data_IF_318879588836
#
_entry.id   IF_318879588836
#
_cell.length_a   1.000
_cell.length_b   1.000
_cell.length_c   1.000
_cell.angle_alpha   90.00
_cell.angle_beta   90.00
_cell.angle_gamma   90.00
#
_symmetry.space_group_name_H-M   'P 1'
#
loop_
_entity.id
_entity.type
_entity.pdbx_description
1 polymer ?
#
# COMPACT_ATOMS: atom_id res chain seq x y z
N UNK A 1 -40.21 -5.72 -9.32
CA UNK A 1 -39.50 -5.47 -8.31
C UNK A 1 -38.03 -6.13 -9.10
N UNK A 2 -37.17 -5.20 -8.55
CA UNK A 2 -35.58 -5.82 -9.21
C UNK A 2 -35.14 -6.94 -8.95
N UNK A 3 -34.70 -7.79 -9.69
CA UNK A 3 -34.06 -9.52 -9.57
C UNK A 3 -32.67 -8.98 -8.63
N UNK A 4 -31.82 -7.86 -8.37
CA UNK A 4 -31.24 -7.45 -7.77
C UNK A 4 -31.35 -6.60 -6.24
N UNK A 5 -32.44 -6.80 -5.37
CA UNK A 5 -32.82 -6.18 -4.17
C UNK A 5 -31.61 -6.92 -3.13
N UNK A 6 -31.37 -5.75 -2.21
CA UNK A 6 -30.77 -6.66 -1.11
C UNK A 6 -32.16 -7.71 0.29
N UNK A 7 -33.30 -6.84 -0.50
CA UNK A 7 -34.62 -7.81 0.07
C UNK A 7 -34.48 -9.36 -0.23
N UNK A 8 -34.12 -9.48 -1.27
CA UNK A 8 -34.44 -11.21 -1.86
C UNK A 8 -33.08 -12.18 -1.20
N UNK A 9 -32.12 -11.58 -0.64
CA UNK A 9 -31.25 -12.34 0.27
C UNK A 9 -31.79 -12.41 1.92
N UNK A 10 -31.63 -14.12 2.04
CA UNK A 10 -32.24 -14.35 3.35
C UNK A 10 -31.08 -14.64 4.77
N UNK A 11 -31.07 -12.72 4.69
CA UNK A 11 -29.73 -12.73 5.31
C UNK A 11 -30.65 -12.29 7.22
N UNK A 12 -30.07 -12.89 8.19
CA UNK A 12 -29.98 -12.77 9.61
C UNK A 12 -30.50 -11.46 9.91
N UNK A 13 -31.37 -10.75 10.65
CA UNK A 13 -32.41 -9.64 10.60
C UNK A 13 -31.63 -8.50 11.43
N UNK A 14 -30.39 -8.97 12.42
CA UNK A 14 -29.25 -7.77 12.75
C UNK A 14 -28.58 -7.44 11.43
N UNK A 15 -28.07 -7.85 10.65
CA UNK A 15 -27.62 -7.92 9.18
C UNK A 15 -28.15 -6.95 8.57
N UNK A 16 -29.42 -7.41 8.21
CA UNK A 16 -30.17 -6.63 7.02
C UNK A 16 -30.85 -5.62 7.81
N UNK A 17 -30.63 -5.29 9.04
CA UNK A 17 -31.22 -3.82 9.56
C UNK A 17 -29.96 -3.16 9.33
N UNK A 18 -28.63 -3.50 9.68
CA UNK A 18 -27.03 -3.01 9.46
C UNK A 18 -27.31 -2.37 7.73
N UNK A 19 -27.35 -3.14 6.86
CA UNK A 19 -27.13 -2.78 4.99
C UNK A 19 -28.98 -1.96 5.46
N UNK A 20 -29.94 -2.23 5.63
CA UNK A 20 -30.51 -1.17 5.56
C UNK A 20 -30.40 0.48 5.65
N UNK A 21 -30.06 0.49 7.24
CA UNK A 21 -29.21 1.73 7.84
C UNK A 21 -28.26 2.28 6.92
N UNK A 22 -27.29 1.64 6.53
CA UNK A 22 -26.76 2.02 5.31
C UNK A 22 -26.73 2.50 4.19
N UNK A 23 -28.13 2.17 3.81
CA UNK A 23 -28.71 2.60 2.80
C UNK A 23 -28.63 1.84 0.94
N UNK A 24 -28.49 0.34 1.80
CA UNK A 24 -28.05 -0.70 -0.02
C UNK A 24 -29.84 -1.46 -0.19
N UNK A 25 -29.81 -0.41 -1.40
CA UNK A 25 -31.38 -0.93 -2.19
C UNK A 25 -30.84 -1.68 -2.69
N UNK A 26 -30.14 -1.76 -3.87
CA UNK A 26 -29.51 -2.53 -4.86
C UNK A 26 -28.37 -3.10 -4.97
N UNK A 27 -28.19 -4.45 -5.22
CA UNK A 27 -27.07 -4.92 -4.98
C UNK A 27 -26.60 -5.04 -6.42
N UNK A 28 -24.56 -4.35 -6.25
CA UNK A 28 -24.19 -4.33 -7.55
C UNK A 28 -23.80 -5.83 -8.20
N UNK A 29 -23.63 -5.44 -9.90
CA UNK A 29 -23.15 -7.39 -10.52
C UNK A 29 -23.07 -7.83 -9.91
N UNK A 30 -21.51 -7.81 -9.03
CA UNK A 30 -20.39 -8.45 -8.09
C UNK A 30 -20.72 -9.19 -7.01
N UNK A 31 -21.88 -8.12 -6.12
CA UNK A 31 -22.82 -8.67 -4.89
C UNK A 31 -24.02 -9.93 -5.66
N UNK A 32 -24.66 -9.49 -6.28
CA UNK A 32 -25.95 -10.46 -6.97
C UNK A 32 -25.14 -11.71 -7.22
N UNK A 33 -23.82 -11.90 -7.71
CA UNK A 33 -23.54 -13.37 -8.82
C UNK A 33 -22.56 -13.36 -7.62
N UNK A 34 -21.86 -13.07 -6.61
CA UNK A 34 -21.35 -13.65 -5.64
C UNK A 34 -21.73 -14.13 -4.09
N UNK A 35 -23.04 -13.12 -3.56
CA UNK A 35 -23.51 -12.89 -2.28
C UNK A 35 -24.09 -15.13 -2.64
N UNK A 36 -25.09 -15.14 -3.62
CA UNK A 36 -25.73 -16.73 -3.61
C UNK A 36 -24.61 -17.59 -3.64
N UNK A 37 -23.80 -17.56 -3.92
CA UNK A 37 -22.97 -18.40 -4.72
C UNK A 37 -21.91 -18.89 -2.99
N UNK A 38 -21.34 -18.12 -2.51
CA UNK A 38 -21.04 -18.16 -1.15
C UNK A 38 -21.74 -18.02 0.06
N UNK A 39 -23.04 -17.97 0.05
CA UNK A 39 -24.09 -18.21 1.07
C UNK A 39 -24.48 -20.20 0.62
N UNK A 40 -24.23 -20.60 -0.50
CA UNK A 40 -23.90 -22.00 -0.33
C UNK A 40 -22.49 -22.59 0.22
N UNK A 41 -21.64 -21.62 0.41
CA UNK A 41 -20.57 -22.63 1.32
C UNK A 41 -19.23 -22.55 0.16
N UNK A 42 -19.77 -22.58 -1.13
CA UNK A 42 -18.69 -22.80 -1.90
C UNK A 42 -17.58 -21.59 -2.36
N UNK A 43 -16.50 -22.21 -2.57
CA UNK A 43 -15.10 -21.01 -3.07
C UNK A 43 -15.37 -20.60 -4.11
N UNK A 44 -14.94 -19.02 -4.21
CA UNK A 44 -14.90 -17.93 -5.27
C UNK A 44 -13.65 -17.64 -5.83
N UNK A 45 -13.78 -17.27 -6.91
CA UNK A 45 -12.55 -16.47 -7.56
C UNK A 45 -13.49 -15.89 -8.46
N UNK A 46 -13.34 -14.11 -7.46
CA UNK A 46 -13.65 -12.95 -8.52
C UNK A 46 -13.05 -11.93 -8.80
N UNK A 47 -13.27 -11.64 -10.26
CA UNK A 47 -12.81 -10.69 -11.09
C UNK A 47 -13.71 -9.01 -11.32
N UNK A 48 -13.13 -8.54 -9.94
CA UNK A 48 -13.68 -7.03 -10.08
C UNK A 48 -12.73 -5.92 -9.82
N UNK A 49 -13.27 -4.81 -9.90
CA UNK A 49 -12.16 -3.56 -9.67
C UNK A 49 -12.89 -3.15 -8.38
N UNK A 50 -11.67 -2.23 -7.82
CA UNK A 50 -12.10 -1.24 -6.69
C UNK A 50 -13.25 -0.49 -7.04
N UNK A 51 -13.80 -0.44 -5.84
CA UNK A 51 -15.31 0.26 -6.12
C UNK A 51 -16.67 -0.13 -6.59
N UNK A 52 -16.48 -1.90 -6.82
CA UNK A 52 -17.31 -2.54 -7.29
C UNK A 52 -18.87 -2.93 -6.35
N UNK A 53 -18.12 -2.43 -4.89
CA UNK A 53 -18.77 -2.95 -3.69
C UNK A 53 -18.27 -4.46 -3.33
N UNK A 54 -17.20 -5.38 -4.26
CA UNK A 54 -16.60 -6.12 -3.46
C UNK A 54 -16.68 -6.34 -2.22
N UNK A 55 -16.11 -5.67 -1.17
CA UNK A 55 -16.27 -5.66 0.35
C UNK A 55 -17.90 -6.19 1.01
N UNK A 56 -18.85 -5.47 0.51
CA UNK A 56 -20.20 -6.60 0.92
C UNK A 56 -20.56 -7.67 0.17
N UNK A 57 -19.69 -7.98 -0.60
CA UNK A 57 -19.79 -8.76 -1.30
C UNK A 57 -19.23 -10.37 -0.41
N UNK A 58 -18.26 -10.06 0.27
CA UNK A 58 -17.70 -10.89 1.00
C UNK A 58 -18.21 -10.92 2.53
N UNK A 59 -17.88 -9.59 2.70
CA UNK A 59 -18.90 -9.53 4.86
C UNK A 59 -19.82 -10.23 4.87
N UNK A 60 -20.97 -9.96 4.36
CA UNK A 60 -22.20 -10.11 4.61
C UNK A 60 -22.13 -11.72 4.56
N UNK A 61 -21.94 -12.40 3.79
CA UNK A 61 -21.99 -13.79 3.70
C UNK A 61 -21.24 -14.70 4.65
N UNK A 62 -19.58 -13.87 4.60
CA UNK A 62 -19.14 -14.09 5.89
C UNK A 62 -19.59 -13.96 7.26
N UNK A 63 -20.04 -12.67 7.40
CA UNK A 63 -20.47 -12.44 8.86
C UNK A 63 -22.45 -13.39 9.28
N UNK A 64 -22.93 -13.35 8.03
CA UNK A 64 -24.13 -14.14 8.13
C UNK A 64 -23.42 -15.87 8.65
N UNK A 65 -22.65 -16.11 8.21
CA UNK A 65 -22.05 -17.51 8.46
C UNK A 65 -21.70 -17.79 9.80
N UNK A 66 -20.73 -16.60 10.27
CA UNK A 66 -20.39 -16.24 11.10
C UNK A 66 -20.89 -16.26 12.71
N UNK A 67 -22.56 -15.61 12.30
CA UNK A 67 -23.82 -16.01 13.08
C UNK A 67 -23.44 -16.74 14.49
N UNK A 68 -23.51 -18.08 13.88
CA UNK A 68 -23.65 -19.40 14.69
C UNK A 68 -22.53 -19.42 15.88
N UNK A 69 -21.83 -18.74 15.56
CA UNK A 69 -20.42 -18.58 16.63
C UNK A 69 -20.83 -17.37 17.77
N UNK A 70 -21.76 -16.64 17.43
CA UNK A 70 -22.02 -15.09 18.41
C UNK A 70 -22.17 -15.95 19.44
N UNK A 71 -21.42 -14.85 20.60
CA UNK A 71 -21.46 -15.29 22.37
C UNK A 71 -21.18 -14.33 22.77
N UNK A 72 -22.49 -13.98 23.90
CA UNK A 72 -21.99 -12.77 24.89
C UNK A 72 -21.04 -13.65 25.92
N UNK A 73 -20.49 -14.49 26.09
CA UNK A 73 -19.38 -15.14 26.67
C UNK A 73 -18.16 -13.62 26.83
N UNK A 74 -17.46 -12.91 27.81
CA UNK A 74 -16.37 -12.27 28.03
C UNK A 74 -15.21 -13.21 28.05
N UNK A 75 -15.18 -14.53 28.45
CA UNK A 75 -13.81 -15.33 28.10
C UNK A 75 -13.39 -15.31 26.79
N UNK A 76 -12.14 -14.89 26.55
CA UNK A 76 -11.29 -15.11 24.59
C UNK A 76 -10.81 -15.93 24.70
N UNK A 77 -10.92 -17.38 24.86
CA UNK A 77 -10.89 -18.35 24.49
C UNK A 77 -12.30 -18.83 24.06
N UNK A 78 -13.50 -18.49 24.36
CA UNK A 78 -15.10 -18.61 23.33
C UNK A 78 -14.80 -17.73 21.79
N UNK A 79 -13.64 -17.07 21.66
CA UNK A 79 -13.96 -16.08 20.90
C UNK A 79 -12.43 -16.21 19.58
N UNK A 80 -12.50 -17.09 19.30
CA UNK A 80 -11.26 -17.97 18.30
C UNK A 80 -11.55 -17.25 16.69
N UNK A 81 -9.98 -16.49 16.70
CA UNK A 81 -10.65 -16.90 14.87
C UNK A 81 -11.05 -17.53 13.91
N UNK A 82 -12.10 -17.14 13.55
CA UNK A 82 -13.17 -18.18 12.21
C UNK A 82 -12.76 -17.35 11.20
N UNK A 83 -12.99 -16.33 10.72
CA UNK A 83 -12.74 -15.47 9.46
C UNK A 83 -11.57 -14.67 9.36
N UNK A 84 -10.96 -14.92 8.42
CA UNK A 84 -9.49 -13.77 8.22
C UNK A 84 -10.07 -13.46 6.65
N UNK A 85 -9.56 -12.07 6.58
CA UNK A 85 -9.14 -11.53 5.85
C UNK A 85 -8.00 -10.86 5.39
N UNK A 86 -7.31 -10.89 4.60
CA UNK A 86 -6.33 -10.37 4.12
C UNK A 86 -6.06 -9.26 3.11
N UNK A 87 -6.01 -8.69 3.21
CA UNK A 87 -6.03 -7.42 2.42
C UNK A 87 -3.93 -6.85 2.42
N UNK A 88 -3.99 -6.32 0.72
CA UNK A 88 -2.15 -5.35 0.35
C UNK A 88 -1.85 -4.81 1.06
N UNK A 89 -2.80 -3.64 1.85
CA UNK A 89 -2.20 -2.53 2.48
C UNK A 89 -3.09 -2.00 4.16
N UNK A 90 -2.28 -1.19 4.73
CA UNK A 90 -2.65 -1.10 5.90
C UNK A 90 -4.49 -0.51 5.31
N UNK A 91 -3.90 0.98 4.88
CA UNK A 91 -5.24 1.89 4.46
C UNK A 91 -6.52 0.55 3.95
N UNK A 92 -6.37 -0.48 3.30
CA UNK A 92 -7.43 -0.91 2.54
C UNK A 92 -8.06 -2.19 4.30
N UNK A 93 -6.75 -2.31 4.79
CA UNK A 93 -7.35 -3.15 6.16
C UNK A 93 -8.13 -2.30 7.37
N UNK A 94 -7.95 -1.54 7.15
CA UNK A 94 -8.55 -0.27 7.96
C UNK A 94 -9.95 0.24 7.51
N UNK A 95 -10.04 0.36 5.91
CA UNK A 95 -11.31 0.62 5.98
C UNK A 95 -12.52 -0.85 6.00
N UNK A 96 -11.69 -1.79 5.17
CA UNK A 96 -12.42 -2.88 5.17
C UNK A 96 -12.95 -3.17 6.68
N UNK A 97 -12.25 -2.74 7.56
CA UNK A 97 -12.11 -3.20 8.87
C UNK A 97 -13.63 -2.64 10.00
N UNK A 98 -13.29 -1.09 9.21
CA UNK A 98 -14.57 -0.12 9.59
C UNK A 98 -16.45 -1.14 8.15
N UNK A 99 -15.88 -0.93 7.97
CA UNK A 99 -17.16 -1.68 7.01
C UNK A 99 -17.35 -2.90 7.64
N UNK A 100 -16.47 -3.69 7.93
CA UNK A 100 -17.18 -5.20 8.75
C UNK A 100 -17.45 -4.84 10.03
N UNK A 101 -17.14 -3.42 10.57
CA UNK A 101 -18.04 -3.23 12.03
C UNK A 101 -18.95 -2.34 11.72
N UNK A 102 -19.58 -2.14 10.51
CA UNK A 102 -20.65 -0.98 10.09
C UNK A 102 -21.63 -2.40 9.58
N UNK A 103 -21.71 -3.31 9.25
CA UNK A 103 -22.25 -4.38 8.58
C UNK A 103 -22.92 -5.35 10.19
N UNK A 104 -21.75 -5.53 11.09
CA UNK A 104 -21.69 -6.20 12.14
C UNK A 104 -22.37 -5.65 13.43
N UNK A 105 -22.68 -4.36 13.46
CA UNK A 105 -23.46 -3.54 14.48
C UNK A 105 -24.79 -3.78 15.20
N UNK A 106 -25.28 -4.42 14.76
CA UNK A 106 -26.51 -5.08 15.96
C UNK A 106 -26.24 -6.78 16.24
N UNK A 107 -24.62 -6.99 15.93
CA UNK A 107 -24.36 -8.26 16.45
C UNK A 107 -23.29 -8.20 17.83
N UNK A 108 -22.95 -9.28 18.41
CA UNK A 108 -22.05 -9.52 19.51
C UNK A 108 -20.68 -9.93 18.77
N UNK A 109 -20.39 -10.29 17.76
CA UNK A 109 -19.32 -10.52 16.56
C UNK A 109 -18.19 -9.87 17.13
N UNK A 110 -17.27 -10.33 17.23
CA UNK A 110 -15.46 -9.37 17.31
C UNK A 110 -15.47 -9.17 16.09
N UNK A 111 -14.69 -7.64 15.72
CA UNK A 111 -13.62 -7.85 14.60
C UNK A 111 -12.65 -7.03 15.53
N UNK A 112 -11.23 -7.34 14.24
CA UNK A 112 -10.23 -6.46 14.85
C UNK A 112 -9.12 -6.53 13.27
N UNK A 113 -8.14 -5.38 13.75
CA UNK A 113 -7.51 -5.15 12.32
C UNK A 113 -6.30 -4.97 12.88
N UNK A 114 -5.10 -5.97 12.07
CA UNK A 114 -4.23 -5.59 12.04
C UNK A 114 -2.91 -5.41 11.17
N UNK A 115 -2.24 -4.64 11.15
CA UNK A 115 -1.16 -3.96 10.14
C UNK A 115 0.22 -4.02 10.32
N UNK A 116 1.06 -3.46 9.64
CA UNK A 116 2.29 -3.24 9.96
C UNK A 116 2.57 -1.66 10.17
N UNK A 117 3.19 -1.14 10.56
CA UNK A 117 3.93 0.21 10.92
C UNK A 117 3.06 0.99 11.95
N UNK A 118 2.50 0.52 12.85
CA UNK A 118 1.77 0.94 13.91
C UNK A 118 2.64 -0.17 15.18
N UNK A 119 2.41 0.38 16.83
CA UNK A 119 3.13 -0.45 17.11
C UNK A 119 2.26 -1.71 18.10
N UNK A 120 3.14 -2.97 17.98
CA UNK A 120 2.91 -4.29 18.22
C UNK A 120 1.60 -4.48 19.26
N UNK A 121 1.42 -3.62 20.41
CA UNK A 121 0.74 -4.09 21.82
C UNK A 121 -0.44 -3.34 21.47
N UNK A 122 -0.68 -2.45 21.28
CA UNK A 122 -2.40 -2.26 21.39
C UNK A 122 -2.72 -3.41 20.33
N UNK A 123 -1.91 -4.24 19.31
CA UNK A 123 -2.99 -4.89 18.17
C UNK A 123 -2.80 -6.62 19.08
N UNK A 124 -1.81 -6.09 19.72
CA UNK A 124 -1.79 -7.43 20.92
C UNK A 124 -3.06 -7.79 22.00
N UNK A 125 -3.47 -6.54 22.54
CA UNK A 125 -4.48 -6.74 23.36
C UNK A 125 -5.55 -6.54 23.01
N UNK A 126 -5.56 -6.29 21.89
CA UNK A 126 -7.27 -6.30 21.11
C UNK A 126 -7.19 -7.90 20.26
N UNK A 127 -6.58 -8.56 20.20
CA UNK A 127 -6.40 -9.57 20.03
C UNK A 127 -6.31 -10.93 21.15
N UNK A 128 -6.25 -10.60 22.26
CA UNK A 128 -6.22 -11.37 23.48
C UNK A 128 -7.70 -11.42 23.85
N UNK A 129 -8.25 -10.46 23.66
CA UNK A 129 -9.53 -10.44 24.03
C UNK A 129 -10.83 -11.60 22.86
N UNK A 130 -9.71 -11.78 22.40
CA UNK A 130 -10.54 -12.74 21.28
C UNK A 130 -11.59 -11.87 20.67
N UNK A 131 -11.22 -12.57 18.96
CA UNK A 131 -11.66 -11.77 18.00
C UNK A 131 -12.41 -13.00 17.13
N UNK A 132 -13.50 -12.91 16.15
CA UNK A 132 -14.36 -14.09 15.54
C UNK A 132 -13.77 -13.70 13.96
N UNK A 133 -13.57 -12.38 13.42
CA UNK A 133 -13.70 -11.76 12.53
C UNK A 133 -12.07 -11.05 12.22
N UNK A 134 -11.02 -11.77 12.08
CA UNK A 134 -9.44 -11.06 11.68
C UNK A 134 -9.43 -10.75 10.43
N UNK A 135 -9.08 -9.04 10.28
CA UNK A 135 -9.05 -7.98 8.96
C UNK A 135 -7.14 -7.93 9.33
N UNK A 136 -6.46 -8.40 7.97
CA UNK A 136 -4.66 -8.20 8.08
C UNK A 136 -4.46 -8.21 6.93
N UNK A 137 -2.86 -7.16 7.35
CA UNK A 137 -1.58 -7.68 6.34
C UNK A 137 -1.15 -8.80 6.25
N UNK A 138 -0.63 -9.36 5.34
CA UNK A 138 0.09 -10.30 5.30
C UNK A 138 1.00 -10.40 6.52
N UNK A 139 2.31 -9.45 6.14
CA UNK A 139 3.66 -9.55 7.35
C UNK A 139 3.07 -9.35 8.52
N UNK A 140 2.05 -8.63 9.29
CA UNK A 140 1.88 -8.15 10.76
C UNK A 140 1.29 -9.56 11.18
N UNK A 141 0.17 -10.28 10.36
CA UNK A 141 -0.62 -11.47 10.91
C UNK A 141 0.78 -12.16 11.13
N UNK A 142 1.72 -12.84 9.95
CA UNK A 142 2.86 -13.50 10.78
C UNK A 142 3.34 -13.30 11.73
N UNK A 143 3.95 -12.13 12.07
CA UNK A 143 4.40 -11.42 13.26
C UNK A 143 3.45 -11.84 14.67
N UNK A 144 2.59 -11.49 14.27
CA UNK A 144 1.10 -12.00 15.52
C UNK A 144 1.39 -13.82 15.60
N UNK A 145 1.41 -14.43 14.41
CA UNK A 145 1.51 -15.74 14.63
C UNK A 145 2.84 -16.29 15.16
N UNK A 146 3.59 -15.46 14.66
CA UNK A 146 5.39 -15.92 15.97
C UNK A 146 5.47 -15.59 17.25
N UNK A 147 4.53 -14.39 17.11
CA UNK A 147 4.26 -14.02 18.67
C UNK A 147 3.50 -14.86 19.43
N UNK A 148 2.92 -15.70 18.98
CA UNK A 148 1.69 -16.40 19.72
C UNK A 148 0.56 -15.77 19.70
N UNK A 149 0.55 -14.32 19.47
CA UNK A 149 -0.64 -13.74 19.31
C UNK A 149 -2.07 -14.19 19.12
N UNK A 150 -2.23 -15.00 17.23
CA UNK A 150 -2.69 -14.92 16.67
C UNK A 150 -3.12 -16.65 16.63
N UNK A 151 -3.94 -17.08 16.56
CA UNK A 151 -4.27 -19.20 16.56
C UNK A 151 -5.05 -18.68 15.17
N UNK A 152 -4.42 -19.51 13.96
CA UNK A 152 -5.67 -19.71 12.99
C UNK A 152 -6.37 -21.16 12.57
N UNK A 153 -5.81 -21.84 13.50
CA UNK A 153 -6.46 -23.36 13.40
C UNK A 153 -8.18 -23.84 13.36
N UNK A 154 -8.98 -22.54 13.27
CA UNK A 154 -10.35 -22.68 14.17
C UNK A 154 -11.09 -21.92 13.08
N UNK A 155 -9.79 -21.26 11.55
CA UNK A 155 -10.53 -20.45 10.61
C UNK A 155 -11.34 -21.08 9.67
N UNK A 156 -12.70 -21.37 9.24
CA UNK A 156 -13.45 -21.75 8.51
C UNK A 156 -14.03 -20.62 7.24
N UNK A 157 -13.24 -19.13 7.06
CA UNK A 157 -13.72 -19.08 6.26
C UNK A 157 -12.33 -17.62 5.66
N UNK A 158 -12.03 -17.54 4.93
CA UNK A 158 -10.56 -16.98 4.12
C UNK A 158 -11.27 -15.95 2.83
N UNK A 159 -10.83 -14.58 3.28
CA UNK A 159 -10.91 -13.79 2.02
C UNK A 159 -9.63 -13.70 1.93
N UNK A 160 -8.96 -13.61 0.34
CA UNK A 160 -7.72 -12.86 -0.33
C UNK A 160 -8.26 -11.71 -1.41
N UNK A 161 -8.41 -10.27 -0.95
CA UNK A 161 -8.85 -9.64 -1.56
C UNK A 161 -7.74 -8.68 -2.47
N UNK A 162 -7.85 -8.09 -3.45
CA UNK A 162 -6.45 -7.47 -4.30
C UNK A 162 -5.31 -8.42 -4.31
N UNK A 163 -5.82 -9.77 -4.38
CA UNK A 163 -4.67 -10.80 -4.38
C UNK A 163 -3.50 -10.65 -5.48
N UNK A 164 -3.92 -9.78 -6.97
CA UNK A 164 -2.80 -9.79 -7.82
C UNK A 164 -1.61 -8.66 -6.86
N UNK A 165 -2.20 -7.41 -6.70
CA UNK A 165 -2.12 -6.56 -5.75
C UNK A 165 -1.17 -7.18 -4.89
N UNK A 166 -0.73 -8.20 -3.96
CA UNK A 166 -0.21 -8.67 -2.99
C UNK A 166 0.72 -9.57 -3.60
N UNK A 167 0.04 -10.14 -4.65
CA UNK A 167 2.11 -10.92 -5.66
C UNK A 167 2.43 -9.76 -5.50
N UNK A 168 2.23 -8.28 -6.57
CA UNK A 168 3.36 -7.27 -6.83
C UNK A 168 4.00 -6.77 -6.05
N UNK A 169 3.55 -6.62 -4.64
CA UNK A 169 4.11 -5.84 -3.30
C UNK A 169 5.25 -7.03 -2.86
N UNK A 170 5.03 -8.22 -3.38
CA UNK A 170 6.00 -9.70 -2.64
C UNK A 170 5.62 -10.75 -1.72
N UNK A 171 4.44 -10.40 -1.38
CA UNK A 171 3.83 -11.15 0.10
C UNK A 171 3.21 -12.51 -0.52
N UNK A 172 3.87 -12.89 -1.72
CA UNK A 172 3.25 -14.18 -2.30
C UNK A 172 4.04 -15.93 -0.74
N UNK A 173 5.21 -15.25 -0.84
CA UNK A 173 5.52 -16.11 0.11
C UNK A 173 4.81 -16.13 1.57
N UNK A 174 4.72 -14.73 2.30
CA UNK A 174 3.97 -14.81 3.20
C UNK A 174 2.35 -14.98 3.43
N UNK A 175 1.92 -14.91 2.20
CA UNK A 175 0.81 -15.86 2.14
C UNK A 175 0.41 -17.42 1.94
N UNK A 176 1.26 -18.12 1.12
CA UNK A 176 1.66 -19.24 1.61
C UNK A 176 1.79 -19.80 2.87
N UNK A 177 2.52 -19.30 3.71
CA UNK A 177 3.13 -18.91 5.12
C UNK A 177 1.78 -19.31 5.99
N UNK A 178 0.89 -17.88 5.82
CA UNK A 178 -0.19 -17.66 6.32
C UNK A 178 -1.21 -18.98 6.23
N UNK A 179 -1.46 -19.36 4.88
CA UNK A 179 -2.40 -20.30 4.39
C UNK A 179 -2.09 -22.08 4.79
N UNK A 180 -0.34 -22.08 5.62
CA UNK A 180 -0.26 -23.12 5.62
C UNK A 180 -0.61 -23.74 6.78
N UNK A 181 -0.79 -22.44 8.01
CA UNK A 181 -1.32 -22.29 9.47
C UNK A 181 -3.01 -22.20 9.40
N UNK A 182 -3.62 -22.84 8.31
CA UNK A 182 -5.38 -22.55 8.14
C UNK A 182 -5.91 -24.47 7.80
N UNK A 183 -7.01 -24.13 8.27
CA UNK A 183 -7.42 -25.35 8.60
C UNK A 183 -7.84 -26.32 6.73
N UNK A 184 -7.31 -27.54 6.89
CA UNK A 184 -7.90 -27.56 5.07
C UNK A 184 -9.34 -27.40 4.48
N UNK A 185 -10.25 -27.73 5.08
CA UNK A 185 -11.65 -27.74 4.85
C UNK A 185 -12.36 -26.21 5.52
N UNK A 186 -12.37 -25.24 4.50
CA UNK A 186 -12.60 -24.19 4.94
C UNK A 186 -13.36 -23.22 3.49
N UNK A 187 -13.65 -22.64 3.70
CA UNK A 187 -14.81 -21.82 2.44
C UNK A 187 -13.54 -20.65 2.15
N UNK A 188 -12.88 -20.65 0.58
CA UNK A 188 -11.98 -19.48 0.54
C UNK A 188 -12.00 -19.12 -1.06
N UNK A 189 -12.32 -17.99 -0.50
CA UNK A 189 -12.64 -16.50 -1.52
C UNK A 189 -11.74 -15.91 -1.90
N UNK A 190 -11.26 -15.81 -3.08
CA UNK A 190 -10.46 -14.93 -3.93
C UNK A 190 -10.64 -14.04 -4.95
N UNK A 191 -10.16 -12.57 -4.60
CA UNK A 191 -10.62 -11.36 -5.37
C UNK A 191 -9.52 -10.78 -5.74
N UNK A 192 -9.99 -10.46 -7.03
CA UNK A 192 -8.76 -9.68 -7.85
C UNK A 192 -9.16 -8.61 -8.74
N UNK A 193 -8.17 -7.77 -9.12
CA UNK A 193 -8.76 -7.29 -10.56
C UNK A 193 -8.51 -7.75 -11.30
N UNK A 194 -7.58 -8.47 -11.73
CA UNK A 194 -6.94 -9.43 -13.08
C UNK A 194 -6.83 -11.01 -12.91
N UNK A 195 -6.96 -11.85 -13.73
CA UNK A 195 -7.05 -13.09 -13.65
C UNK A 195 -5.06 -13.63 -13.89
N UNK A 196 -4.27 -12.85 -14.00
CA UNK A 196 -2.89 -13.17 -14.33
C UNK A 196 -2.69 -14.91 -14.09
N UNK A 197 -1.57 -15.46 -15.07
CA UNK A 197 -0.89 -16.45 -14.61
C UNK A 197 -1.14 -17.14 -13.43
N UNK A 198 -0.17 -16.25 -12.72
CA UNK A 198 0.34 -16.08 -11.02
C UNK A 198 -0.76 -16.42 -9.94
N UNK A 199 -2.22 -15.57 -10.23
CA UNK A 199 -3.42 -15.51 -9.29
C UNK A 199 -3.82 -16.80 -9.98
N UNK A 200 -4.04 -17.17 -11.29
CA UNK A 200 -4.48 -18.41 -11.67
C UNK A 200 -4.12 -19.81 -10.60
N UNK A 201 -2.34 -19.41 -10.58
CA UNK A 201 -1.73 -20.83 -10.05
C UNK A 201 -2.22 -20.54 -8.65
N UNK A 202 -1.89 -19.13 -7.74
CA UNK A 202 -2.78 -18.97 -6.41
C UNK A 202 -4.01 -19.75 -6.13
N UNK A 203 -5.19 -19.48 -7.07
CA UNK A 203 -6.18 -20.15 -6.64
C UNK A 203 -6.25 -21.91 -7.25
N UNK A 204 -5.76 -22.16 -8.16
CA UNK A 204 -5.65 -23.40 -8.59
C UNK A 204 -4.84 -24.22 -6.90
N UNK A 205 -3.67 -23.50 -6.59
CA UNK A 205 -3.36 -24.22 -4.47
C UNK A 205 -4.36 -24.12 -3.79
N UNK A 206 -5.40 -23.20 -3.45
CA UNK A 206 -5.99 -22.83 -2.33
C UNK A 206 -7.30 -22.91 -2.33
N UNK A 207 -7.93 -23.20 -3.34
CA UNK A 207 -9.41 -23.04 -3.72
C UNK A 207 -9.76 -24.29 -4.38
N UNK A 208 -11.22 -25.07 -3.76
CA UNK A 208 -11.36 -26.29 -4.09
C UNK A 208 -12.87 -25.99 -5.11
N UNK A 209 -12.76 -26.06 -6.44
CA UNK A 209 -13.68 -26.31 -7.13
C UNK A 209 -14.56 -24.53 -7.17
N UNK A 210 -13.28 -23.48 -7.33
CA UNK A 210 -14.38 -22.28 -7.22
C UNK A 210 -15.08 -22.14 -8.59
N UNK A 211 -16.38 -20.98 -8.23
CA UNK A 211 -16.81 -20.37 -9.17
C UNK A 211 -16.47 -19.35 -9.31
N UNK A 212 -16.17 -19.17 -10.96
CA UNK A 212 -15.77 -18.25 -11.40
C UNK A 212 -16.71 -16.98 -11.48
N UNK A 213 -16.14 -15.53 -11.12
CA UNK A 213 -17.02 -14.65 -11.43
C UNK A 213 -16.32 -13.44 -11.97
N UNK A 214 -16.78 -13.31 -13.22
CA UNK A 214 -16.19 -11.83 -13.95
C UNK A 214 -17.32 -11.22 -14.53
N UNK A 215 -17.16 -9.66 -13.77
CA UNK A 215 -18.35 -9.08 -13.69
C UNK A 215 -17.87 -7.66 -15.02
N UNK A 216 -16.70 -7.08 -14.98
CA UNK A 216 -15.99 -6.76 -15.96
C UNK A 216 -15.35 -7.37 -17.06
N UNK A 217 -15.20 -7.48 -18.27
CA UNK A 217 -14.63 -7.58 -19.65
C UNK A 217 -12.73 -7.62 -18.97
N UNK A 218 -12.09 -8.41 -19.29
CA UNK A 218 -10.79 -8.22 -18.90
C UNK A 218 -10.09 -7.35 -19.50
N UNK A 219 -9.41 -6.14 -18.77
CA UNK A 219 -8.98 -5.16 -19.56
C UNK A 219 -9.58 -3.77 -20.05
N UNK A 220 -10.53 -3.33 -19.65
CA UNK A 220 -11.08 -2.11 -20.19
C UNK A 220 -11.00 -1.64 -19.32
N UNK A 221 -9.95 -0.63 -20.31
CA UNK A 221 -9.99 0.68 -19.61
C UNK A 221 -11.73 1.48 -19.21
N UNK A 222 -12.20 1.89 -17.98
CA UNK A 222 -13.58 3.17 -17.96
C UNK A 222 -13.67 3.00 -18.63
N UNK A 223 -14.47 3.33 -19.67
CA UNK A 223 -14.98 3.83 -20.99
C UNK A 223 -15.03 5.32 -20.93
N UNK A 224 -15.60 5.80 -19.96
CA UNK A 224 -15.55 6.73 -19.37
C UNK A 224 -14.18 8.11 -19.18
N UNK A 225 -13.14 6.78 -19.50
CA UNK A 225 -12.19 7.62 -19.33
C UNK A 225 -11.25 8.04 -20.58
N UNK A 226 -10.95 9.73 -21.07
CA UNK A 226 -10.34 9.72 -21.63
C UNK A 226 -9.12 9.93 -21.56
N UNK A 227 -8.02 8.86 -22.36
CA UNK A 227 -6.43 8.94 -22.36
C UNK A 227 -5.66 9.49 -23.71
N UNK A 228 -4.58 10.78 -23.11
CA UNK A 228 -3.74 10.91 -23.93
C UNK A 228 -2.63 11.01 -23.73
N UNK A 229 -1.39 10.41 -24.90
CA UNK A 229 -0.50 10.24 -25.03
C UNK A 229 0.60 11.36 -25.51
N UNK A 230 1.27 12.10 -24.49
CA UNK A 230 1.93 13.32 -25.06
C UNK A 230 3.67 12.97 -25.52
N UNK A 231 4.40 12.73 -26.55
CA UNK A 231 5.60 12.83 -26.86
C UNK A 231 6.26 14.01 -25.99
N UNK A 232 6.74 13.73 -25.04
CA UNK A 232 7.86 14.53 -24.43
C UNK A 232 8.98 13.93 -23.87
N UNK A 233 10.49 14.87 -24.47
CA UNK A 233 11.67 14.96 -23.60
C UNK A 233 11.78 15.13 -22.27
N UNK A 234 12.76 14.00 -21.75
CA UNK A 234 12.73 13.93 -20.35
C UNK A 234 12.94 15.66 -19.94
N UNK A 235 13.54 15.88 -19.92
CA UNK A 235 13.63 17.51 -19.33
C UNK A 235 12.59 17.87 -19.73
N UNK A 236 11.74 18.18 -20.65
CA UNK A 236 10.30 18.97 -20.99
C UNK A 236 9.44 18.31 -19.99
N UNK A 237 9.06 17.29 -19.59
CA UNK A 237 8.26 16.54 -18.85
C UNK A 237 7.61 17.13 -17.51
N UNK A 238 8.41 18.11 -16.69
CA UNK A 238 7.77 19.08 -15.77
C UNK A 238 7.25 20.24 -16.42
N UNK A 239 7.71 21.00 -17.74
CA UNK A 239 6.75 21.79 -18.02
C UNK A 239 5.98 21.54 -18.83
N UNK A 240 6.00 20.15 -19.68
CA UNK A 240 4.14 18.97 -20.46
C UNK A 240 3.63 19.42 -19.24
N UNK A 241 3.87 18.80 -18.00
CA UNK A 241 2.45 18.79 -16.74
C UNK A 241 1.92 19.95 -16.33
N UNK A 242 2.97 20.88 -16.18
CA UNK A 242 2.53 22.99 -16.07
C UNK A 242 1.45 23.16 -16.64
N UNK A 243 1.94 23.01 -17.97
CA UNK A 243 0.97 23.64 -19.18
C UNK A 243 -0.29 22.66 -19.35
N UNK A 244 -0.64 21.61 -19.37
CA UNK A 244 -1.76 20.45 -19.00
C UNK A 244 -2.39 20.84 -18.11
N UNK A 245 -2.18 21.01 -17.12
CA UNK A 245 -2.54 21.17 -15.48
C UNK A 245 -3.15 22.60 -15.77
N UNK A 246 -2.54 23.40 -16.13
CA UNK A 246 -3.16 25.14 -16.30
C UNK A 246 -4.10 24.97 -17.38
N UNK A 247 -4.09 24.57 -18.47
CA UNK A 247 -4.48 25.09 -19.45
C UNK A 247 -5.92 24.45 -19.60
N UNK A 248 -5.74 23.40 -18.91
CA UNK A 248 -7.11 22.26 -18.71
C UNK A 248 -7.79 22.45 -17.28
N UNK A 249 -7.39 23.44 -16.65
CA UNK A 249 -8.03 23.77 -15.11
C UNK A 249 -8.06 22.90 -14.56
N UNK A 250 -6.67 21.76 -14.58
CA UNK A 250 -7.35 20.92 -13.55
C UNK A 250 -7.28 20.81 -12.18
N UNK A 251 -8.45 20.78 -11.49
CA UNK A 251 -8.57 21.38 -10.21
C UNK A 251 -7.73 20.59 -8.91
N UNK A 252 -7.70 18.74 -8.93
CA UNK A 252 -7.63 17.57 -8.36
C UNK A 252 -6.47 16.75 -9.22
N UNK A 253 -5.25 16.23 -9.16
CA UNK A 253 -4.92 15.23 -10.06
C UNK A 253 -4.27 14.16 -8.80
N UNK A 254 -3.62 13.07 -9.87
CA UNK A 254 -2.92 12.36 -9.32
C UNK A 254 -1.67 12.45 -10.45
N UNK A 255 -0.13 12.39 -9.67
CA UNK A 255 0.65 12.56 -10.61
C UNK A 255 1.70 11.51 -10.05
N UNK A 256 1.55 10.15 -11.24
CA UNK A 256 2.70 9.07 -10.84
C UNK A 256 3.80 9.43 -11.32
N UNK A 257 4.69 8.59 -10.83
CA UNK A 257 6.30 8.63 -10.91
C UNK A 257 6.81 7.05 -10.35
N UNK A 258 7.68 6.73 -11.33
CA UNK A 258 8.75 5.35 -11.04
C UNK A 258 9.25 5.53 -9.56
N UNK A 259 9.92 6.67 -9.34
CA UNK A 259 11.37 6.77 -8.07
C UNK A 259 10.57 7.75 -7.09
N UNK A 260 10.73 6.95 -5.86
CA UNK A 260 10.56 7.73 -4.67
C UNK A 260 11.59 9.20 -4.56
N UNK A 261 13.18 9.20 -5.22
CA UNK A 261 14.04 10.46 -5.37
C UNK A 261 13.17 11.49 -6.45
N UNK A 262 12.21 10.59 -7.78
CA UNK A 262 11.63 11.60 -8.95
C UNK A 262 10.49 11.95 -7.89
N UNK A 263 9.32 11.36 -6.88
CA UNK A 263 8.59 11.80 -6.09
C UNK A 263 8.59 12.85 -5.73
N UNK A 264 10.20 13.05 -4.53
CA UNK A 264 10.15 13.88 -4.11
C UNK A 264 10.41 14.69 -4.33
N UNK A 265 11.45 14.93 -5.75
CA UNK A 265 12.16 16.04 -6.30
C UNK A 265 11.19 16.59 -7.40
N UNK A 266 10.07 15.88 -7.89
CA UNK A 266 9.38 16.75 -8.87
C UNK A 266 7.96 17.53 -7.97
N UNK A 267 7.64 16.56 -6.80
CA UNK A 267 6.77 17.92 -6.10
C UNK A 267 7.09 19.12 -5.68
N UNK A 268 8.90 19.18 -4.90
CA UNK A 268 9.29 20.05 -4.70
C UNK A 268 9.69 21.11 -5.55
N UNK A 269 9.51 20.98 -7.43
CA UNK A 269 10.06 21.21 -8.44
C UNK A 269 8.52 22.17 -8.36
N UNK A 270 7.21 21.64 -8.61
CA UNK A 270 5.94 21.90 -9.07
C UNK A 270 5.17 23.16 -7.60
N UNK A 271 5.79 22.92 -6.52
CA UNK A 271 5.63 23.43 -4.98
C UNK A 271 6.30 25.19 -5.76
N UNK A 272 7.19 24.87 -6.36
CA UNK A 272 8.34 26.08 -6.57
C UNK A 272 7.58 27.02 -8.34
N UNK A 273 6.66 26.00 -9.00
CA UNK A 273 6.54 26.56 -10.15
C UNK A 273 5.14 26.81 -9.13
N UNK A 274 4.43 27.30 -8.39
CA UNK A 274 3.80 27.86 -7.50
C UNK A 274 2.28 26.72 -7.86
N UNK A 275 2.25 25.80 -8.09
CA UNK A 275 1.35 24.47 -7.86
C UNK A 275 1.01 24.06 -6.54
N UNK A 276 0.02 23.65 -6.08
CA UNK A 276 -0.26 23.20 -4.68
C UNK A 276 0.28 21.59 -4.96
N UNK A 277 1.23 21.03 -4.52
CA UNK A 277 1.37 19.91 -5.00
C UNK A 277 2.20 19.17 -3.44
N UNK A 278 1.82 18.05 -3.31
CA UNK A 278 2.33 16.88 -2.35
C UNK A 278 2.83 15.45 -2.84
N UNK A 279 4.45 15.13 -1.86
CA UNK A 279 4.64 14.46 -2.74
C UNK A 279 4.46 12.81 -1.66
N UNK A 280 3.58 11.40 -1.91
CA UNK A 280 4.12 10.66 -1.45
C UNK A 280 4.48 8.58 -1.85
N UNK A 281 5.28 8.82 -1.01
CA UNK A 281 6.43 7.72 -1.43
C UNK A 281 6.42 6.83 0.07
N UNK A 282 6.94 5.92 -0.27
CA UNK A 282 7.86 4.52 0.46
C UNK A 282 8.65 5.07 1.68
N UNK A 283 9.70 6.14 1.50
CA UNK A 283 10.41 6.73 2.54
C UNK A 283 9.83 7.37 3.45
N UNK A 284 8.37 7.92 3.03
CA UNK A 284 7.92 8.48 4.14
C UNK A 284 7.09 8.01 5.20
N UNK A 285 7.11 8.57 6.05
CA UNK A 285 6.79 8.04 7.82
C UNK A 285 5.08 8.24 7.26
N UNK A 286 4.49 7.18 8.39
CA UNK A 286 2.63 6.67 8.04
C UNK A 286 1.74 8.15 8.09
N UNK A 287 2.39 8.87 8.98
CA UNK A 287 1.82 10.22 9.88
C UNK A 287 1.84 11.09 8.59
N UNK A 288 2.84 11.63 8.04
CA UNK A 288 2.91 12.54 7.07
C UNK A 288 2.39 11.87 5.66
N UNK A 289 2.17 10.33 5.62
CA UNK A 289 1.36 9.78 4.13
C UNK A 289 -0.34 9.75 4.62
N UNK A 290 -0.42 9.60 5.59
CA UNK A 290 -2.09 10.45 6.49
C UNK A 290 -2.38 11.71 5.89
N UNK A 291 -1.15 12.43 6.40
CA UNK A 291 -1.59 14.23 6.71
C UNK A 291 -1.38 14.61 4.96
N UNK A 292 -0.96 14.03 4.24
CA UNK A 292 -0.56 14.15 2.99
C UNK A 292 -2.13 13.53 2.00
N UNK A 293 -2.45 12.66 2.30
CA UNK A 293 -3.90 12.02 1.72
C UNK A 293 -4.73 12.92 2.47
N UNK A 294 -4.87 13.84 3.73
CA UNK A 294 -6.27 13.98 4.47
C UNK A 294 -5.96 15.45 3.75
N UNK A 295 -4.97 15.98 3.73
CA UNK A 295 -4.87 17.64 2.86
C UNK A 295 -5.24 17.55 1.54
N UNK A 296 -4.76 16.41 0.50
CA UNK A 296 -5.93 16.24 -0.87
C UNK A 296 -7.05 15.50 -0.65
N UNK A 297 -7.87 15.60 0.18
CA UNK A 297 -8.91 14.76 0.20
C UNK A 297 -9.65 15.95 0.65
N UNK A 298 -9.14 17.21 1.29
CA UNK A 298 -9.89 18.29 1.76
C UNK A 298 -9.49 19.44 0.80
N UNK A 299 -8.90 19.14 -0.20
CA UNK A 299 -8.57 20.25 -1.11
C UNK A 299 -7.88 21.09 -1.17
N UNK A 300 -6.86 20.91 0.06
CA UNK A 300 -5.66 21.95 0.24
C UNK A 300 -4.52 21.78 -0.56
N UNK A 301 -4.43 20.39 -1.15
CA UNK A 301 -3.00 20.74 -2.06
C UNK A 301 -4.42 19.80 -3.50
N UNK A 302 -3.82 20.20 -4.47
CA UNK A 302 -4.30 20.46 -6.07
C UNK A 302 -3.62 18.83 -6.66
N UNK A 303 -2.03 18.77 -6.55
CA UNK A 303 -1.52 17.60 -7.24
C UNK A 303 -0.93 16.83 -6.14
N UNK A 304 -1.38 15.45 -6.14
CA UNK A 304 -0.33 14.30 -5.23
C UNK A 304 0.37 13.45 -6.27
N UNK A 305 1.41 14.04 -5.85
CA UNK A 305 2.39 13.11 -6.59
C UNK A 305 2.79 11.71 -5.99
N UNK A 306 3.16 11.09 -6.38
CA UNK A 306 2.70 9.25 -5.74
C UNK A 306 3.64 8.51 -6.68
N UNK A 307 4.42 6.91 -6.07
CA UNK A 307 4.61 5.92 -6.69
C UNK A 307 3.47 5.39 -6.42
N UNK A 308 3.64 4.56 -7.24
CA UNK A 308 2.61 3.03 -7.31
C UNK A 308 2.40 2.22 -6.18
N UNK A 309 3.46 2.09 -5.55
CA UNK A 309 2.87 1.14 -4.49
C UNK A 309 2.94 2.22 -3.05
N UNK A 310 3.15 3.68 -3.54
CA UNK A 310 2.74 4.38 -2.35
C UNK A 310 1.17 4.49 -2.35
N UNK A 311 0.77 4.92 -3.72
CA UNK A 311 -0.62 5.24 -4.27
C UNK A 311 -1.70 4.27 -4.20
N UNK A 312 -1.37 3.31 -4.71
CA UNK A 312 -2.55 2.01 -4.70
C UNK A 312 -3.29 1.73 -2.90
N UNK A 313 -4.17 1.21 -3.20
CA UNK A 313 -5.19 1.15 -1.50
C UNK A 313 -5.50 2.28 -1.29
N UNK A 314 -5.50 3.79 -1.46
CA UNK A 314 -5.84 4.92 -1.66
C UNK A 314 -7.66 4.81 -1.77
N UNK A 315 -8.38 4.82 -0.46
CA UNK A 315 -9.73 5.07 -0.80
C UNK A 315 -9.76 6.82 -0.91
N UNK A 316 -9.54 7.23 -2.21
CA UNK A 316 -9.46 8.62 -2.44
C UNK A 316 -10.95 8.90 -3.58
N UNK A 317 -11.92 9.63 -3.28
CA UNK A 317 -13.33 9.74 -4.20
C UNK A 317 -12.59 10.45 -5.97
N UNK A 318 -13.01 9.75 -6.65
CA UNK A 318 -13.17 9.85 -8.36
C UNK A 318 -12.05 11.09 -8.60
N UNK A 319 -11.01 11.36 -8.92
CA UNK A 319 -10.36 12.61 -9.63
C UNK A 319 -10.89 13.00 -10.78
N UNK A 320 -10.32 13.96 -10.88
CA UNK A 320 -10.89 14.57 -12.52
C UNK A 320 -9.53 14.34 -13.77
N UNK A 321 -8.65 14.28 -13.26
CA UNK A 321 -7.67 14.07 -13.78
C UNK A 321 -6.37 12.53 -13.06
N UNK A 322 -5.65 12.23 -14.21
CA UNK A 322 -4.75 11.65 -13.73
C UNK A 322 -3.30 11.36 -14.66
N UNK A 323 -2.31 12.38 -14.12
CA UNK A 323 -0.89 11.92 -15.18
C UNK A 323 0.00 10.98 -14.91
N UNK A 324 0.18 10.17 -15.83
CA UNK A 324 1.61 9.58 -16.11
C UNK A 324 2.68 10.38 -16.32
N UNK A 325 3.41 10.99 -15.07
CA UNK A 325 4.44 11.49 -15.59
C UNK A 325 5.60 10.49 -15.78
N UNK A 326 5.79 9.52 -15.47
CA UNK A 326 6.64 8.53 -16.50
C UNK A 326 5.86 7.09 -16.29
N UNK A 327 6.26 6.25 -17.73
CA UNK A 327 5.21 4.80 -17.91
C UNK A 327 5.59 4.35 -17.53
N UNK A 328 4.71 3.47 -17.02
CA UNK A 328 5.15 2.41 -15.95
C UNK A 328 5.54 1.28 -16.33
N UNK A 329 6.43 0.73 -15.39
CA UNK A 329 7.36 -0.74 -15.48
C UNK A 329 6.33 -1.70 -15.76
N UNK A 330 5.41 -2.14 -15.54
CA UNK A 330 4.62 -3.00 -15.82
C UNK A 330 3.20 -2.16 -16.16
N UNK A 331 2.35 -3.15 -17.33
CA UNK A 331 1.26 -2.40 -17.90
C UNK A 331 0.46 -2.32 -17.33
N UNK A 332 -0.14 -3.35 -16.19
CA UNK A 332 -1.07 -3.63 -15.42
C UNK A 332 -1.43 -2.71 -14.42
N UNK A 333 -0.21 -1.81 -13.86
CA UNK A 333 0.12 -0.40 -13.51
C UNK A 333 -0.85 0.94 -14.05
N UNK A 334 -0.36 1.04 -15.82
CA UNK A 334 -1.28 1.95 -16.38
C UNK A 334 -3.00 1.38 -16.35
N UNK A 335 -3.25 0.43 -15.88
CA UNK A 335 -5.04 0.67 -15.27
C UNK A 335 -5.10 0.63 -14.49
N UNK A 336 -4.07 0.48 -13.38
CA UNK A 336 -4.68 0.90 -11.83
C UNK A 336 -4.24 2.41 -11.45
N UNK A 337 -3.53 2.96 -12.81
CA UNK A 337 -3.30 4.20 -12.21
C UNK A 337 -4.54 5.27 -12.86
N UNK A 338 -4.80 5.13 -14.39
CA UNK A 338 -6.25 5.47 -14.84
C UNK A 338 -6.91 5.22 -14.21
N UNK A 339 -7.57 4.10 -13.86
CA UNK A 339 -8.70 3.81 -12.62
C UNK A 339 -8.76 4.75 -11.25
N UNK A 340 -8.06 5.73 -11.01
CA UNK A 340 -8.31 6.80 -10.29
C UNK A 340 -9.00 7.68 -10.62
N UNK A 341 -9.31 7.96 -12.02
CA UNK A 341 -10.17 8.57 -12.43
C UNK A 341 -11.62 8.08 -13.26
N UNK A 342 -12.71 8.66 -13.74
CA UNK A 342 -13.79 8.17 -14.20
C UNK A 342 -14.75 7.08 -13.40
N UNK A 343 -14.70 7.01 -12.13
CA UNK A 343 -15.17 5.84 -11.29
C UNK A 343 -17.02 6.19 -11.14
N UNK A 344 -17.71 5.71 -11.13
CA UNK A 344 -19.11 5.80 -10.74
C UNK A 344 -19.61 6.22 -11.88
N UNK A 345 -19.40 6.00 -13.00
CA UNK A 345 -19.71 6.86 -14.40
C UNK A 345 -19.29 8.30 -14.57
N UNK A 346 -18.62 8.57 -13.87
CA UNK A 346 -18.13 10.06 -14.19
C UNK A 346 -16.44 10.05 -15.37
N UNK A 347 -16.68 11.36 -15.88
CA UNK A 347 -15.59 11.32 -17.35
C UNK A 347 -14.44 11.76 -16.27
N UNK A 348 -13.53 11.11 -17.15
CA UNK A 348 -12.05 11.62 -16.31
C UNK A 348 -10.92 11.64 -17.50
N UNK A 349 -10.20 12.28 -17.29
CA UNK A 349 -8.76 12.47 -18.12
C UNK A 349 -7.79 11.99 -17.59
N UNK A 350 -6.84 10.47 -18.56
CA UNK A 350 -5.40 10.29 -17.99
C UNK A 350 -4.62 10.63 -19.24
N UNK A 351 -3.63 11.43 -18.65
CA UNK A 351 -2.18 11.57 -19.38
C UNK A 351 -1.48 11.40 -19.11
N UNK A 352 -0.42 10.32 -20.00
CA UNK A 352 0.78 9.90 -20.01
C UNK A 352 1.99 10.88 -21.06
N UNK A 353 2.89 11.01 -20.27
CA UNK A 353 4.17 11.17 -21.10
C UNK A 353 5.07 10.66 -21.51
N UNK A 354 5.20 9.93 -23.05
CA UNK A 354 6.40 8.93 -23.02
C UNK A 354 7.43 9.80 -23.58
N UNK A 355 8.70 9.30 -22.79
CA UNK A 355 9.95 9.98 -23.53
C UNK A 355 10.18 8.79 -24.54
N UNK A 356 11.57 9.35 -25.29
CA UNK A 356 11.95 8.38 -26.34
C UNK A 356 12.70 6.97 -25.79
N UNK A 357 12.65 6.97 -24.30
CA UNK A 357 13.57 5.55 -24.21
C UNK A 357 12.32 4.78 -23.57
N UNK A 358 10.50 4.96 -23.51
CA UNK A 358 9.72 4.74 -23.08
C UNK A 358 9.23 3.51 -23.90
N UNK A 359 9.57 3.71 -25.17
CA UNK A 359 8.82 2.62 -26.47
C UNK A 359 9.12 0.89 -25.74
N UNK A 360 9.40 0.32 -25.26
CA UNK A 360 9.60 -0.89 -24.94
C UNK A 360 8.08 -0.82 -23.90
N UNK A 361 8.11 -0.15 -23.07
CA UNK A 361 6.80 0.41 -22.00
C UNK A 361 5.61 0.34 -22.76
N UNK A 362 5.54 1.19 -23.38
CA UNK A 362 4.41 1.46 -24.66
C UNK A 362 4.33 0.46 -25.24
N UNK A 363 5.01 0.04 -25.71
CA UNK A 363 4.72 -1.19 -26.87
C UNK A 363 3.84 -2.47 -25.76
N UNK A 364 4.28 -2.70 -23.99
CA UNK A 364 3.76 -3.73 -23.43
C UNK A 364 2.57 -2.98 -22.90
N UNK A 365 2.32 -1.41 -22.78
CA UNK A 365 0.42 -0.86 -22.66
C UNK A 365 0.02 -1.36 -23.59
N UNK A 366 0.57 -0.75 -25.18
CA UNK A 366 -0.44 -1.22 -25.77
C UNK A 366 -1.02 -2.70 -26.00
N UNK A 367 -0.03 -4.08 -25.79
CA UNK A 367 -0.27 -5.05 -25.69
C UNK A 367 -1.52 -5.55 -24.69
N UNK A 368 -1.38 -4.96 -23.58
CA UNK A 368 -2.40 -5.06 -22.61
C UNK A 368 -4.08 -4.15 -23.05
N UNK A 369 -3.52 -3.41 -24.10
CA UNK A 369 -5.05 -2.24 -24.42
C UNK A 369 -5.44 -3.33 -25.42
N UNK A 370 -4.85 -3.74 -26.32
CA UNK A 370 -5.29 -4.79 -27.37
C UNK A 370 -5.52 -3.21 -28.34
N UNK A 371 -4.75 -2.24 -28.53
CA UNK A 371 -5.01 -1.54 -29.31
C UNK A 371 -3.39 -0.47 -29.47
N UNK A 372 -3.41 0.29 -30.46
CA UNK A 372 -2.26 0.97 -30.93
C UNK A 372 -2.69 2.46 -30.21
N UNK A 373 -1.44 2.95 -29.83
CA UNK A 373 -1.59 3.97 -28.50
C UNK A 373 -0.95 4.87 -29.87
N UNK A 374 -2.20 6.51 -29.68
CA UNK A 374 -1.52 7.38 -30.76
C UNK A 374 -0.93 8.72 -29.84
N UNK A 375 0.69 8.60 -30.51
CA UNK A 375 1.12 9.06 -29.30
C UNK A 375 1.30 10.47 -30.26
N UNK A 376 0.70 11.66 -29.65
CA UNK A 376 0.43 13.06 -29.96
C UNK A 376 1.28 14.20 -29.30
N UNK A 377 2.37 14.74 -30.47
CA UNK A 377 3.48 16.34 -30.10
C UNK A 377 2.43 16.92 -29.03
N UNK A 378 3.27 17.29 -28.07
CA UNK A 378 3.11 18.52 -27.03
C UNK A 378 3.33 19.67 -27.89
N UNK A 379 2.60 20.71 -28.31
CA UNK A 379 3.01 21.72 -28.64
C UNK A 379 2.72 22.76 -27.28
N UNK A 380 4.35 23.81 -27.26
CA UNK A 380 4.06 24.57 -25.96
C UNK A 380 4.28 25.86 -26.44
N UNK A 381 3.29 26.81 -25.32
CA UNK A 381 2.63 27.88 -25.71
C UNK A 381 3.94 29.22 -25.27
N UNK A 382 5.23 28.95 -24.82
CA UNK A 382 6.44 29.26 -24.78
C UNK A 382 7.52 28.88 -25.50
N UNK A 383 8.42 29.85 -26.09
CA UNK A 383 9.45 29.43 -26.24
C UNK A 383 10.57 29.08 -25.37
N UNK A 384 11.28 27.91 -25.89
CA UNK A 384 12.42 27.58 -24.64
C UNK A 384 12.91 28.77 -23.75
N UNK A 385 12.84 28.51 -22.25
CA UNK A 385 13.59 29.43 -21.72
C UNK A 385 14.89 29.05 -21.99
N UNK A 386 15.82 30.29 -22.30
CA UNK A 386 16.86 30.04 -22.87
C UNK A 386 17.69 29.32 -21.48
N UNK A 387 18.17 28.29 -20.87
CA UNK A 387 18.45 27.83 -19.66
C UNK A 387 19.93 28.54 -19.64
N UNK A 388 20.41 29.29 -18.70
CA UNK A 388 21.96 29.75 -18.36
C UNK A 388 21.96 27.96 -17.94
N UNK A 389 22.77 27.81 -19.19
CA UNK A 389 23.47 26.12 -19.20
C UNK A 389 24.90 26.66 -18.09
N UNK A 390 24.92 26.48 -16.98
CA UNK A 390 26.00 26.64 -15.92
C UNK A 390 26.22 25.19 -16.10
N UNK A 391 27.39 24.83 -17.30
CA UNK A 391 28.09 23.80 -17.60
C UNK A 391 29.54 24.92 -17.09
N UNK A 392 29.88 24.17 -15.95
CA UNK A 392 31.16 24.41 -15.44
C UNK A 392 32.13 25.17 -15.90
N UNK A 393 32.35 25.61 -17.22
CA UNK A 393 33.48 25.86 -18.03
C UNK A 393 33.40 27.52 -17.91
N UNK A 394 33.83 28.37 -16.98
CA UNK A 394 34.84 29.09 -17.38
C UNK A 394 35.70 29.28 -18.19
N UNK A 395 35.56 29.50 -19.54
CA UNK A 395 36.03 29.59 -20.69
C UNK A 395 36.85 31.58 -20.38
N UNK A 396 38.31 30.83 -20.10
CA UNK A 396 39.19 32.32 -20.51
C UNK A 396 38.96 32.43 -21.67
N UNK A 397 38.35 33.99 -22.36
CA UNK A 397 38.21 34.42 -23.46
C UNK A 397 39.00 35.82 -23.35
N UNK A 398 40.19 35.93 -23.49
CA UNK A 398 41.08 37.32 -23.46
C UNK A 398 40.52 37.93 -24.61
N UNK A 399 40.40 39.18 -24.10
CA UNK A 399 40.18 40.89 -24.72
C UNK A 399 39.54 41.53 -23.75
N UNK A 400 40.73 42.31 -23.05
CA UNK A 400 41.92 42.96 -23.88
C UNK A 400 40.56 44.72 -23.89
N UNK A 401 41.46 45.73 -23.00
CA UNK A 401 41.10 47.00 -22.36
C UNK A 401 41.89 47.10 -21.53
N UNK A 402 43.09 47.76 -21.79
CA UNK A 402 43.98 48.43 -21.23
C UNK A 402 43.06 50.09 -20.98
N UNK A 403 44.00 51.10 -19.96
CA UNK A 403 43.39 52.04 -18.89
C UNK A 403 42.08 52.36 -18.54
N UNK A 404 41.97 51.89 -16.92
CA UNK A 404 42.14 53.55 -15.85
C UNK A 404 42.47 53.04 -14.72
N UNK A 405 43.40 53.68 -14.35
CA UNK A 405 43.99 53.69 -12.80
C UNK A 405 44.73 53.07 -12.26
N UNK A 406 46.44 53.66 -12.49
CA UNK A 406 47.46 53.07 -11.80
C UNK A 406 47.35 54.70 -10.82
N UNK A 407 47.85 54.55 -10.11
CA UNK A 407 48.35 55.57 -8.97
C UNK A 407 47.48 55.63 -7.94
N UNK A 408 47.26 54.48 -7.06
CA UNK A 408 47.23 55.20 -5.50
C UNK A 408 47.84 53.58 -4.58
N UNK A 409 49.00 53.98 -3.74
CA UNK A 409 49.69 53.15 -3.10
C UNK A 409 49.58 51.66 -3.22
N UNK A 410 51.07 51.57 -3.92
CA UNK A 410 52.49 50.62 -2.72
C UNK A 410 52.00 50.57 -1.47
N UNK A 411 51.40 50.02 -0.39
CA UNK A 411 51.66 49.79 1.03
C UNK A 411 50.95 48.37 1.21
N UNK A 412 50.92 47.17 1.06
CA UNK A 412 50.71 45.80 1.57
C UNK A 412 50.86 44.54 0.47
N UNK A 413 52.22 44.21 0.80
CA UNK A 413 52.52 42.94 0.41
C UNK A 413 52.05 41.83 1.62
N UNK A 414 50.98 41.36 1.48
CA UNK A 414 50.77 40.34 2.04
C UNK A 414 50.78 38.64 1.16
N UNK A 415 51.52 37.72 1.14
CA UNK A 415 51.76 36.91 0.89
C UNK A 415 50.08 35.69 0.84
N UNK A 416 49.70 35.40 0.10
CA UNK A 416 48.35 34.67 0.27
C UNK A 416 48.73 32.80 1.18
N UNK A 417 47.57 33.16 2.29
CA UNK A 417 47.67 32.56 3.55
C UNK A 417 47.23 31.63 2.56
N UNK A 418 47.58 30.44 2.30
CA UNK A 418 47.58 29.13 2.16
C UNK A 418 46.92 28.48 3.13
N UNK A 419 45.14 28.17 3.28
CA UNK A 419 44.69 27.39 3.85
C UNK A 419 45.19 26.21 4.28
N UNK A 420 46.20 26.13 5.26
CA UNK A 420 46.58 24.64 6.34
C UNK A 420 45.30 24.23 6.17
N UNK A 421 45.56 22.82 5.37
CA UNK A 421 44.22 21.65 5.97
C UNK A 421 44.69 21.31 7.33
N UNK A 422 43.88 21.28 7.94
CA UNK A 422 43.79 20.49 9.58
C UNK A 422 44.04 19.64 9.54
N UNK A 423 45.29 19.07 9.47
CA UNK A 423 46.21 17.67 10.14
C UNK A 423 45.74 17.46 11.56
N UNK A 424 45.15 16.25 11.42
CA UNK A 424 44.48 16.03 12.62
C UNK A 424 45.50 14.80 12.88
N UNK A 425 46.48 14.42 13.87
CA UNK A 425 47.46 14.32 14.80
C UNK A 425 47.06 12.66 14.56
N UNK A 426 45.72 12.69 14.79
CA UNK A 426 44.97 10.79 14.90
C UNK A 426 45.36 10.16 13.41
N UNK A 427 45.53 10.67 12.52
CA UNK A 427 45.59 9.74 11.04
C UNK A 427 47.07 9.51 10.46
N UNK A 428 48.05 10.65 11.49
CA UNK A 428 49.32 10.21 10.81
C UNK A 428 49.84 9.59 11.50
N UNK A 429 49.26 9.24 12.80
CA UNK A 429 50.15 7.68 13.72
C UNK A 429 50.28 6.76 13.39
N UNK A 430 50.81 5.54 13.03
CA UNK A 430 50.92 3.99 13.39
C UNK A 430 49.81 3.58 14.54
N UNK A 431 48.64 2.54 14.30
CA UNK A 431 47.86 2.52 15.44
C UNK A 431 48.49 1.32 16.44
N UNK A 432 48.49 1.61 17.74
CA UNK A 432 49.04 1.45 18.76
C UNK A 432 47.91 0.60 19.67
N UNK A 433 47.93 -0.40 20.04
CA UNK A 433 47.13 -0.85 21.06
C UNK A 433 47.07 -0.50 22.78
N UNK A 434 46.38 -0.14 23.47
CA UNK A 434 46.70 0.30 24.40
C UNK A 434 46.59 -1.06 25.40
N UNK A 435 47.55 -0.69 26.45
CA UNK A 435 48.49 -1.73 27.10
C UNK A 435 47.50 -2.25 28.44
N UNK A 436 46.17 -1.53 28.66
CA UNK A 436 45.83 -1.96 29.69
C UNK A 436 43.88 -2.05 29.09
N UNK A 437 43.43 -3.11 29.05
CA UNK A 437 41.97 -3.16 28.96
C UNK A 437 41.08 -2.67 30.12
N UNK A 438 40.62 -1.20 29.49
CA UNK A 438 39.66 -0.91 30.31
C UNK A 438 38.49 -1.26 30.12
N UNK A 439 37.53 -1.57 30.43
CA UNK A 439 36.15 -1.94 30.16
C UNK A 439 35.55 -0.77 29.79
N UNK A 440 34.90 -0.97 28.31
CA UNK A 440 34.20 0.48 27.17
C UNK A 440 32.77 0.62 28.88
N UNK A 441 32.41 2.07 28.60
CA UNK A 441 31.55 2.77 30.50
C UNK A 441 30.19 1.47 29.83
N UNK A 442 29.75 1.31 28.84
CA UNK A 442 28.40 0.39 28.52
C UNK A 442 28.44 -1.33 28.88
N UNK A 443 29.31 -1.74 29.53
CA UNK A 443 29.84 -2.33 30.37
C UNK A 443 29.73 -3.09 31.93
N UNK A 444 30.15 -1.29 32.07
CA UNK A 444 29.93 -0.87 33.69
C UNK A 444 28.48 -1.00 34.30
N UNK A 445 27.91 -0.69 33.36
CA UNK A 445 26.05 -0.02 33.32
C UNK A 445 25.11 -1.97 33.78
N UNK A 446 25.70 -2.95 33.26
CA UNK A 446 25.48 -4.29 33.85
C UNK A 446 25.35 -5.27 34.52
N UNK A 447 26.67 -4.71 35.92
CA UNK A 447 26.86 -5.00 37.33
C UNK A 447 26.05 -5.15 37.94
N UNK A 448 24.03 -5.71 37.84
CA UNK A 448 23.50 -6.41 38.32
C UNK A 448 24.09 -7.60 39.26
N UNK A 449 23.92 -7.51 40.87
CA UNK A 449 24.41 -9.14 40.76
C UNK A 449 23.47 -9.91 40.76
N UNK A 450 24.43 -11.67 40.73
CA UNK A 450 24.05 -13.05 40.42
C UNK A 450 22.73 -13.19 41.80
N UNK A 451 21.44 -12.79 41.59
CA UNK A 451 20.14 -13.41 42.63
C UNK A 451 20.42 -15.21 41.84
N UNK A 452 20.18 -16.04 42.91
CA UNK A 452 20.67 -17.81 43.15
C UNK A 452 18.99 -18.07 42.55
N UNK A 453 19.06 -19.29 41.54
CA UNK A 453 17.74 -20.05 41.29
C UNK A 453 16.58 -19.91 42.84
N UNK A 454 16.30 -18.94 42.65
CA UNK A 454 14.58 -19.17 43.37
C UNK A 454 13.41 -19.61 42.79
N UNK A 455 12.80 -20.93 42.88
CA UNK A 455 11.55 -21.35 42.34
C UNK A 455 10.57 -20.74 43.10
N UNK A 456 9.69 -19.79 41.70
CA UNK A 456 8.52 -18.64 42.50
C UNK A 456 7.73 -19.57 43.76
N UNK A 457 7.09 -18.97 44.78
CA UNK A 457 6.68 -19.07 45.81
C UNK A 457 5.00 -19.80 45.51
N UNK A 458 4.34 -19.86 44.39
CA UNK A 458 3.19 -20.30 43.95
C UNK A 458 3.33 -21.74 43.30
N UNK A 459 4.34 -22.17 42.79
CA UNK A 459 4.64 -23.79 42.42
C UNK A 459 4.58 -24.61 43.37
N UNK A 460 3.49 -25.53 43.22
CA UNK A 460 3.93 -26.56 44.27
C UNK A 460 4.30 -28.16 43.50
N UNK A 461 5.01 -28.31 44.43
CA UNK A 461 5.87 -29.30 43.61
C UNK A 461 4.86 -31.14 43.53
N UNK A 462 4.85 -31.40 42.17
CA UNK A 462 4.05 -32.69 41.67
C UNK A 462 5.00 -33.60 42.55
N UNK A 463 4.55 -34.25 43.39
CA UNK A 463 5.23 -35.99 44.10
C UNK A 463 5.11 -36.84 43.17
N UNK A 464 6.71 -37.29 42.80
CA UNK A 464 6.81 -38.64 41.92
C UNK A 464 6.63 -39.32 42.79
N UNK A 465 5.49 -40.56 42.35
CA UNK A 465 5.38 -41.72 42.43
C UNK A 465 6.24 -42.68 41.40
N UNK A 466 6.75 -43.41 42.32
CA UNK A 466 7.23 -44.67 41.51
C UNK A 466 6.64 -45.64 40.64
N UNK A 467 7.20 -45.34 39.35
CA UNK A 467 6.58 -46.36 38.42
C UNK A 467 7.12 -48.29 38.95
N UNK A 468 5.94 -48.77 38.93
CA UNK A 468 6.35 -50.25 39.47
C UNK A 468 5.50 -50.71 37.61
N UNK A 469 6.95 -51.47 37.18
CA UNK A 469 6.61 -52.01 35.79
C UNK A 469 7.02 -54.01 36.47
N UNK A 470 5.84 -54.31 36.45
CA UNK A 470 6.06 -55.43 36.12
C UNK A 470 5.89 -56.04 34.81
N UNK A 471 6.82 -56.79 34.70
CA UNK A 471 7.19 -57.97 33.56
C UNK A 471 6.10 -58.75 33.28
N UNK A 472 5.01 -58.98 32.26
CA UNK A 472 3.82 -59.81 32.38
C UNK A 472 4.85 -60.36 30.72
N UNK A 473 5.29 -62.27 30.66
CA UNK A 473 5.07 -62.68 29.56
C UNK A 473 6.36 -62.99 28.95
#
# INVERSE_FOLDING_TARGET
MSESAFSKLNLAEPLARAVAEMGYESMTPIQAQAIPVVLAGRDVMGAAQTGTGKTAAFSLPLLQRMLKHENASTSPARHPVRALVLLPTRELADQVAQQVKLYSKYTNLRSAVVFGGMDMKPQTAELKRGVEVLVATPGRLLDHIEAKNAVLNQVEYVVLDEADRMLDIGFLPDLQRILSYLPKQRTTLLFSATFSPEIKRLANSYLQEPVVIEVSKPNTTASTVEQHFFSVPEDDKRRALRQIVRQRGITQAFVFVNSKLGCARLARALERDGLKAVAMHGDKSQDERLKALDAFKRGEVDLLVATDVAARGLDIKDVPAVFNFDVPFNPEDYIHRIGRTGRAGASGLAVTLVSPGDNRLVADVEKLLKRKLEIEPLEYDEDRPRGRINDGRRTWRQQGDEDDRRERYEERRREPRQAAASADPFFDQPYQAPQREEAAAWEASTAAKPAGNRISANIKPKRKVAALFKAEQ
#
